data_IF_580970981260
#
_entry.id   IF_580970981260
#
_cell.length_a   1.000
_cell.length_b   1.000
_cell.length_c   1.000
_cell.angle_alpha   90.00
_cell.angle_beta   90.00
_cell.angle_gamma   90.00
#
_symmetry.space_group_name_H-M   'P 1'
#
loop_
_entity.id
_entity.type
_entity.pdbx_description
1 polymer ?
#
# COMPACT_ATOMS: atom_id res chain seq x y z
N UNK A 1 51.73 21.52 -9.06
CA UNK A 1 50.30 21.95 -8.52
C UNK A 1 49.61 20.69 -8.53
N UNK A 2 49.41 20.69 -6.97
CA UNK A 2 48.73 19.41 -6.54
C UNK A 2 47.11 19.62 -5.42
N UNK A 3 46.26 19.44 -5.99
CA UNK A 3 44.90 19.47 -5.44
C UNK A 3 44.47 17.89 -5.10
N UNK A 4 44.65 17.64 -3.69
CA UNK A 4 44.09 16.47 -3.44
C UNK A 4 42.68 16.45 -2.94
N UNK A 5 42.18 15.74 -3.46
CA UNK A 5 40.33 15.18 -2.83
C UNK A 5 40.81 14.78 -1.64
N UNK A 6 39.58 15.34 -0.31
CA UNK A 6 39.29 14.49 0.39
C UNK A 6 37.71 14.38 0.34
N UNK A 7 37.83 11.84 0.51
CA UNK A 7 36.64 12.31 0.50
C UNK A 7 35.85 12.24 1.67
N UNK A 8 34.82 12.41 1.70
CA UNK A 8 33.87 12.60 3.07
C UNK A 8 33.47 11.40 3.19
N UNK A 9 33.48 11.07 4.44
CA UNK A 9 33.14 9.87 4.90
C UNK A 9 31.37 10.04 5.48
N UNK A 10 30.40 9.71 5.16
CA UNK A 10 28.84 9.71 5.33
C UNK A 10 28.88 8.87 5.66
N UNK A 11 29.09 8.45 7.25
CA UNK A 11 28.49 6.70 7.85
C UNK A 11 27.75 7.62 8.81
N UNK A 12 27.79 8.90 9.83
CA UNK A 12 26.89 9.54 10.47
C UNK A 12 25.50 9.61 10.61
N UNK A 13 24.49 9.38 10.19
CA UNK A 13 23.13 9.89 9.79
C UNK A 13 22.29 9.06 10.90
N UNK A 14 22.28 7.46 10.48
CA UNK A 14 21.29 7.03 11.52
C UNK A 14 21.74 6.69 12.90
N UNK A 15 23.10 6.38 13.32
CA UNK A 15 23.28 6.44 14.61
C UNK A 15 23.27 7.40 15.79
N UNK A 16 23.20 8.87 15.25
CA UNK A 16 22.78 9.84 15.61
C UNK A 16 21.21 10.23 15.68
N UNK A 17 20.59 9.68 15.07
CA UNK A 17 18.86 9.95 14.94
C UNK A 17 18.46 9.22 16.16
N UNK A 18 19.33 7.80 16.35
CA UNK A 18 18.82 6.50 17.07
C UNK A 18 18.98 6.81 18.93
N UNK A 19 20.58 7.47 19.05
CA UNK A 19 21.12 7.27 20.44
C UNK A 19 21.65 9.11 20.57
N UNK A 20 20.74 9.92 20.32
CA UNK A 20 21.34 11.62 19.99
C UNK A 20 21.84 11.84 21.24
N UNK A 21 23.11 12.38 21.13
CA UNK A 21 23.75 12.73 22.10
C UNK A 21 23.38 14.24 23.04
N UNK A 22 22.78 14.12 24.20
CA UNK A 22 21.97 16.02 25.21
C UNK A 22 22.66 16.86 24.23
N UNK A 23 22.07 17.79 23.78
CA UNK A 23 22.73 18.96 23.49
C UNK A 23 23.23 19.97 24.69
N UNK A 24 24.37 20.18 25.08
CA UNK A 24 24.79 21.02 26.15
C UNK A 24 23.81 22.79 25.59
N UNK A 25 22.73 23.14 26.79
CA UNK A 25 22.06 23.62 27.19
C UNK A 25 23.31 24.89 27.64
N UNK A 26 23.59 26.28 26.65
CA UNK A 26 24.42 27.19 27.26
C UNK A 26 23.68 28.08 28.47
N UNK A 27 23.51 27.87 29.42
CA UNK A 27 23.35 28.17 30.76
C UNK A 27 22.90 30.19 30.65
N UNK A 28 21.76 30.42 30.53
CA UNK A 28 21.50 31.92 30.50
C UNK A 28 21.29 31.98 31.67
N UNK A 29 21.73 32.99 32.49
CA UNK A 29 21.38 33.58 33.68
C UNK A 29 19.91 34.47 33.81
N UNK A 30 18.89 33.77 34.11
CA UNK A 30 17.92 34.54 34.53
C UNK A 30 17.65 35.23 35.61
N UNK A 31 17.52 36.29 36.55
CA UNK A 31 17.48 36.89 37.79
C UNK A 31 15.70 36.58 38.33
N UNK A 32 16.20 36.22 39.61
CA UNK A 32 14.94 36.45 40.29
C UNK A 32 14.11 37.24 40.55
N UNK A 33 12.81 37.25 40.46
CA UNK A 33 11.66 37.68 40.47
C UNK A 33 10.34 37.43 40.81
N UNK A 34 10.16 37.73 42.49
CA UNK A 34 9.02 37.28 43.37
C UNK A 34 7.60 37.29 43.07
N UNK A 35 6.98 36.42 42.71
CA UNK A 35 5.66 37.23 42.99
C UNK A 35 4.58 35.39 43.56
N UNK A 36 4.47 35.52 44.94
CA UNK A 36 3.44 34.49 45.79
C UNK A 36 1.74 34.67 45.07
N UNK A 37 1.08 33.04 44.82
CA UNK A 37 -0.16 32.55 45.44
C UNK A 37 -0.11 31.16 45.48
N UNK A 38 -0.80 30.75 46.94
CA UNK A 38 -1.70 29.50 46.59
C UNK A 38 -1.51 28.32 46.19
N UNK A 39 -1.17 27.53 47.76
CA UNK A 39 -0.57 26.39 47.82
C UNK A 39 -2.17 25.79 47.97
N UNK A 40 -2.20 24.54 47.42
CA UNK A 40 -2.86 22.79 47.98
C UNK A 40 -2.08 21.48 47.99
N UNK A 41 -2.37 20.91 48.72
CA UNK A 41 -1.12 19.91 49.76
C UNK A 41 -1.36 19.14 48.68
N UNK A 42 0.09 18.75 48.80
CA UNK A 42 0.80 17.32 47.76
C UNK A 42 0.46 16.26 48.79
N UNK A 43 -0.05 15.24 48.56
CA UNK A 43 -0.13 14.10 49.07
C UNK A 43 1.09 13.36 49.04
N UNK A 44 1.65 12.96 49.91
CA UNK A 44 3.17 12.24 49.97
C UNK A 44 2.62 10.61 49.40
N UNK A 45 3.10 10.56 48.08
CA UNK A 45 3.55 9.34 47.49
C UNK A 45 5.22 9.14 47.40
N UNK A 46 6.67 9.43 48.21
CA UNK A 46 7.48 9.48 47.45
C UNK A 46 7.56 8.26 46.88
N UNK A 47 7.62 8.08 45.62
CA UNK A 47 8.33 7.26 44.40
C UNK A 47 9.56 8.09 43.91
N UNK A 48 10.66 7.82 44.71
CA UNK A 48 12.39 8.42 44.38
C UNK A 48 12.34 7.70 43.15
N UNK A 49 12.12 8.56 41.91
CA UNK A 49 12.70 7.84 40.69
C UNK A 49 14.39 8.28 40.59
N UNK A 50 14.81 6.86 40.22
CA UNK A 50 16.24 7.23 40.39
C UNK A 50 16.99 8.34 39.39
N UNK A 51 18.05 8.74 39.93
CA UNK A 51 18.67 9.78 39.33
C UNK A 51 19.43 9.45 38.20
N UNK A 52 19.80 10.31 37.42
CA UNK A 52 20.54 10.51 36.35
C UNK A 52 22.21 9.69 36.48
N UNK A 53 22.76 9.58 37.49
CA UNK A 53 24.29 9.23 38.08
C UNK A 53 23.16 7.73 39.00
N UNK A 54 22.50 7.52 38.96
CA UNK A 54 22.17 6.03 39.60
C UNK A 54 22.29 4.71 38.15
N UNK A 55 21.65 5.91 36.96
CA UNK A 55 22.03 5.09 36.11
C UNK A 55 23.38 4.84 35.43
N UNK A 56 24.26 5.54 35.77
CA UNK A 56 25.70 5.79 35.04
C UNK A 56 26.37 4.63 35.58
N UNK A 57 26.31 4.51 37.47
CA UNK A 57 26.55 3.46 38.22
C UNK A 57 25.94 2.13 37.80
N UNK A 58 24.71 1.78 37.63
CA UNK A 58 23.81 0.68 37.05
C UNK A 58 24.60 -0.11 36.04
N UNK A 59 24.97 1.10 34.86
CA UNK A 59 25.54 0.31 33.83
C UNK A 59 26.66 -0.11 33.33
N UNK A 60 27.80 0.85 34.21
CA UNK A 60 29.04 0.41 34.58
C UNK A 60 29.53 -0.88 35.17
N UNK A 61 28.65 -1.34 36.21
CA UNK A 61 28.56 -2.61 37.23
C UNK A 61 27.75 -3.62 35.98
N UNK A 62 27.54 -3.79 35.19
CA UNK A 62 27.32 -4.82 34.38
C UNK A 62 28.07 -5.60 34.16
N UNK A 63 27.99 -6.79 33.94
CA UNK A 63 28.41 -7.77 33.23
C UNK A 63 28.52 -7.55 31.82
N UNK A 64 29.70 -8.54 30.96
CA UNK A 64 29.93 -7.91 29.61
C UNK A 64 28.37 -8.80 29.31
N UNK A 65 27.95 -10.38 29.81
CA UNK A 65 26.69 -10.88 28.78
C UNK A 65 25.92 -9.75 29.36
N UNK A 66 25.61 -9.22 30.60
CA UNK A 66 24.37 -8.39 30.98
C UNK A 66 24.34 -7.34 30.17
N UNK A 67 24.99 -6.46 29.88
CA UNK A 67 25.20 -5.36 28.51
C UNK A 67 25.09 -5.93 27.10
N UNK A 68 25.34 -7.15 26.98
CA UNK A 68 25.30 -7.74 25.36
C UNK A 68 23.51 -7.82 25.38
N UNK A 69 23.04 -8.73 26.49
CA UNK A 69 21.75 -8.76 26.68
C UNK A 69 20.60 -7.44 26.38
N UNK A 70 21.27 -6.54 27.16
CA UNK A 70 20.22 -5.31 27.07
C UNK A 70 20.21 -4.18 26.14
N UNK A 71 21.90 -4.81 25.78
CA UNK A 71 22.41 -4.08 23.73
C UNK A 71 21.50 -4.39 23.13
N UNK A 72 21.31 -5.77 23.35
CA UNK A 72 20.17 -6.70 22.04
C UNK A 72 18.68 -6.24 22.59
N UNK A 73 18.29 -6.28 23.43
CA UNK A 73 16.92 -5.83 24.23
C UNK A 73 16.64 -4.38 23.28
N UNK A 74 17.67 -3.59 23.28
CA UNK A 74 17.61 -2.15 22.68
C UNK A 74 17.35 -2.19 21.45
N UNK A 75 18.17 -2.99 20.88
CA UNK A 75 17.92 -3.22 19.33
C UNK A 75 16.88 -3.55 18.51
N UNK A 76 16.33 -4.68 19.46
CA UNK A 76 15.01 -5.16 19.14
C UNK A 76 13.96 -4.47 19.32
N UNK A 77 14.10 -3.47 20.32
CA UNK A 77 12.58 -2.47 20.67
C UNK A 77 12.60 -1.40 19.75
N UNK A 78 13.86 -0.60 19.07
CA UNK A 78 14.14 -0.07 18.63
C UNK A 78 13.80 -0.45 16.66
N UNK A 79 13.44 -2.14 16.44
CA UNK A 79 13.31 -1.98 15.44
C UNK A 79 13.80 -2.27 14.09
N UNK A 80 15.41 -2.17 14.98
CA UNK A 80 16.48 -2.18 13.75
C UNK A 80 16.88 -3.67 13.05
N UNK A 81 16.83 -3.02 11.68
CA UNK A 81 16.80 -4.15 10.43
C UNK A 81 18.51 -4.96 11.07
N UNK A 82 18.07 -6.58 10.51
CA UNK A 82 19.22 -7.46 10.82
C UNK A 82 20.66 -6.83 10.29
N UNK A 83 20.73 -6.38 8.73
CA UNK A 83 21.76 -6.11 8.17
C UNK A 83 22.67 -5.36 8.97
N UNK A 84 21.72 -4.22 9.80
CA UNK A 84 22.15 -2.92 10.43
C UNK A 84 22.58 -3.35 12.21
N UNK A 85 22.56 -4.47 12.29
CA UNK A 85 22.59 -5.15 13.49
C UNK A 85 24.16 -5.83 13.84
N UNK A 86 24.56 -5.92 13.32
CA UNK A 86 26.10 -6.85 12.80
C UNK A 86 27.45 -5.44 12.87
N UNK A 87 27.05 -4.18 12.63
CA UNK A 87 28.17 -3.41 12.86
C UNK A 87 27.71 -3.01 14.01
N UNK A 88 26.17 -2.95 14.60
CA UNK A 88 26.21 -2.23 16.15
C UNK A 88 26.34 -3.33 17.24
N UNK A 89 26.71 -4.78 16.79
CA UNK A 89 26.94 -5.65 17.96
C UNK A 89 28.90 -6.04 17.67
N UNK A 90 29.16 -5.84 16.64
CA UNK A 90 30.72 -5.14 16.84
C UNK A 90 31.31 -4.36 17.84
N UNK A 91 30.30 -3.38 18.14
CA UNK A 91 31.36 -1.84 18.78
C UNK A 91 31.75 -2.62 19.92
N UNK A 92 32.23 -1.11 20.66
CA UNK A 92 33.49 -1.80 21.83
C UNK A 92 32.32 -1.82 23.20
N UNK A 93 32.79 -2.07 23.89
CA UNK A 93 31.93 -2.27 25.59
C UNK A 93 31.50 -0.86 25.74
N UNK A 94 32.33 0.17 25.76
CA UNK A 94 32.15 1.15 26.17
C UNK A 94 31.34 2.20 25.39
N UNK A 95 31.26 1.84 24.01
CA UNK A 95 30.38 2.39 22.93
C UNK A 95 29.49 1.91 23.40
N UNK A 96 28.79 0.78 23.70
CA UNK A 96 27.58 0.66 23.42
C UNK A 96 27.02 0.52 25.24
N UNK A 97 27.88 0.59 26.36
CA UNK A 97 27.49 1.71 27.64
C UNK A 97 26.83 2.81 27.63
N UNK A 98 27.65 3.46 26.15
CA UNK A 98 27.09 5.32 25.60
C UNK A 98 26.41 4.93 25.70
N UNK A 99 25.67 4.13 24.13
CA UNK A 99 24.24 4.17 23.42
C UNK A 99 23.02 3.55 24.73
N UNK A 100 23.73 2.38 25.46
CA UNK A 100 22.45 2.19 26.52
C UNK A 100 21.89 3.31 27.45
N UNK A 101 23.03 4.21 27.87
CA UNK A 101 23.16 5.54 28.78
C UNK A 101 22.10 6.17 28.18
N UNK A 102 22.50 6.47 26.68
CA UNK A 102 21.72 7.76 25.65
C UNK A 102 20.69 7.30 25.56
N UNK A 103 19.98 6.19 25.31
CA UNK A 103 18.53 5.64 25.48
C UNK A 103 17.91 5.73 26.58
N UNK A 104 18.64 5.29 27.81
CA UNK A 104 17.79 5.57 28.78
C UNK A 104 17.67 7.27 29.49
N UNK A 105 18.18 7.69 29.29
CA UNK A 105 18.62 9.04 29.32
C UNK A 105 17.69 10.18 28.29
N UNK A 106 17.40 9.44 27.68
CA UNK A 106 16.05 9.54 26.38
C UNK A 106 15.00 9.50 26.62
N UNK A 107 14.80 8.38 27.29
CA UNK A 107 13.51 8.09 28.29
C UNK A 107 13.30 8.86 29.49
N UNK A 108 13.99 8.83 30.13
CA UNK A 108 13.73 9.91 30.99
C UNK A 108 13.86 11.35 30.96
N UNK A 109 14.43 11.70 29.85
CA UNK A 109 14.71 13.40 29.72
C UNK A 109 12.82 13.40 28.45
N UNK A 110 12.31 12.47 28.22
CA UNK A 110 10.97 12.62 27.73
C UNK A 110 9.80 12.73 29.31
N UNK A 111 10.25 11.96 30.20
CA UNK A 111 9.66 12.09 31.85
C UNK A 111 9.58 13.27 32.44
N UNK A 112 11.01 13.99 31.82
CA UNK A 112 11.11 15.15 32.54
C UNK A 112 11.21 16.77 32.31
N UNK A 113 10.57 16.75 31.04
CA UNK A 113 10.14 17.76 30.57
C UNK A 113 8.53 18.12 30.69
N UNK A 114 8.42 19.17 31.82
CA UNK A 114 7.58 19.63 32.36
C UNK A 114 6.50 20.60 31.45
N UNK A 115 6.62 20.66 30.16
CA UNK A 115 6.00 21.57 29.00
C UNK A 115 5.42 20.42 28.04
N UNK A 116 5.85 18.87 28.18
CA UNK A 116 4.86 17.87 27.07
C UNK A 116 3.80 17.75 27.70
N UNK A 117 2.73 18.47 26.91
CA UNK A 117 1.38 17.60 27.19
C UNK A 117 0.85 16.27 27.54
N UNK A 118 1.68 15.63 26.77
CA UNK A 118 1.58 14.34 26.30
C UNK A 118 2.74 13.63 26.73
N UNK A 119 3.35 12.92 28.34
CA UNK A 119 4.47 12.16 28.68
C UNK A 119 4.00 10.63 27.79
N UNK A 120 3.01 9.82 28.51
CA UNK A 120 2.84 8.47 28.38
C UNK A 120 1.63 8.55 27.00
N UNK A 121 1.89 6.96 26.06
CA UNK A 121 1.24 6.33 25.58
C UNK A 121 -0.56 6.66 25.77
N UNK A 122 -1.09 6.53 26.89
CA UNK A 122 -2.36 6.96 28.07
C UNK A 122 -3.04 8.04 27.53
N UNK A 123 -1.99 9.40 27.72
CA UNK A 123 -2.42 10.71 27.90
C UNK A 123 -2.91 11.31 26.47
N UNK A 124 -2.71 10.47 25.33
CA UNK A 124 -2.86 10.99 24.03
C UNK A 124 -4.28 9.82 23.92
N UNK A 125 -4.45 8.88 24.56
CA UNK A 125 -5.75 7.82 24.38
C UNK A 125 -7.03 8.57 25.07
N UNK A 126 -6.68 9.17 26.18
CA UNK A 126 -7.57 9.87 26.97
C UNK A 126 -8.22 11.49 26.46
N UNK A 127 -6.98 11.97 25.93
CA UNK A 127 -6.58 13.54 25.11
C UNK A 127 -8.07 13.10 24.25
N UNK A 128 -7.72 12.57 23.05
CA UNK A 128 -8.26 11.86 22.11
C UNK A 128 -9.47 11.25 22.01
N UNK A 129 -10.14 10.77 23.19
CA UNK A 129 -11.46 10.40 23.38
C UNK A 129 -12.14 11.20 23.63
N UNK A 130 -11.38 12.55 24.34
CA UNK A 130 -12.44 13.56 25.13
C UNK A 130 -13.02 14.38 23.93
N UNK A 131 -14.40 14.12 23.67
CA UNK A 131 -15.47 14.61 22.36
C UNK A 131 -15.43 15.92 22.64
N UNK A 132 -14.84 17.30 23.81
CA UNK A 132 -14.84 18.29 23.45
C UNK A 132 -14.27 19.23 22.71
N UNK A 133 -12.94 18.43 22.57
CA UNK A 133 -11.97 19.32 21.68
C UNK A 133 -12.34 19.45 19.64
N UNK A 134 -12.01 20.81 19.90
CA UNK A 134 -12.41 21.21 18.57
C UNK A 134 -10.80 20.74 17.26
N UNK A 135 -11.65 20.27 16.41
CA UNK A 135 -11.10 19.65 15.16
C UNK A 135 -9.51 20.20 15.24
N UNK A 136 -8.84 21.28 15.40
CA UNK A 136 -7.69 21.67 14.84
C UNK A 136 -6.90 21.48 16.39
N UNK A 137 -7.38 21.46 17.53
CA UNK A 137 -6.83 20.37 18.99
C UNK A 137 -6.54 19.06 18.52
N UNK A 138 -7.31 18.47 18.02
CA UNK A 138 -7.31 16.70 17.72
C UNK A 138 -6.50 17.04 16.79
N UNK A 139 -6.23 17.60 15.29
CA UNK A 139 -5.12 17.94 14.19
C UNK A 139 -3.98 17.65 15.13
N UNK A 140 -3.16 18.60 16.02
CA UNK A 140 -2.70 18.66 16.45
C UNK A 140 -1.84 17.80 17.55
N UNK A 141 -2.80 16.87 18.06
CA UNK A 141 -2.33 15.66 19.17
C UNK A 141 -2.49 14.59 18.24
N UNK A 142 -3.06 14.57 16.86
CA UNK A 142 -2.76 13.58 16.09
C UNK A 142 -1.36 13.78 15.38
N UNK A 143 -1.31 14.64 14.99
CA UNK A 143 0.09 14.64 14.24
C UNK A 143 1.24 14.48 15.23
N UNK A 144 1.31 15.44 17.16
CA UNK A 144 2.12 15.29 17.72
C UNK A 144 2.39 13.46 17.84
N UNK A 145 1.13 12.42 17.85
CA UNK A 145 0.81 11.40 17.92
C UNK A 145 2.02 10.48 16.88
N UNK A 146 1.65 10.76 15.96
CA UNK A 146 2.47 10.11 14.99
C UNK A 146 3.49 10.66 14.96
N UNK A 147 4.20 11.75 15.34
CA UNK A 147 6.06 11.82 15.25
C UNK A 147 6.48 10.37 16.50
N UNK A 148 5.24 10.88 17.66
CA UNK A 148 5.56 10.01 18.88
C UNK A 148 5.70 8.46 18.88
N UNK A 149 5.08 8.02 17.73
CA UNK A 149 4.71 6.43 17.20
C UNK A 149 6.18 6.37 15.78
N UNK A 150 6.71 6.77 15.38
CA UNK A 150 7.76 6.98 14.29
C UNK A 150 9.15 6.98 15.42
N UNK A 151 8.89 7.67 16.41
CA UNK A 151 10.00 8.33 17.37
C UNK A 151 10.62 7.12 18.48
N UNK A 152 9.54 6.96 18.85
CA UNK A 152 9.46 5.97 20.06
C UNK A 152 9.52 4.74 20.12
N UNK A 153 10.41 3.94 20.95
CA UNK A 153 10.58 2.08 20.61
C UNK A 153 9.60 1.23 20.60
N UNK A 154 9.23 0.23 20.35
CA UNK A 154 7.91 -0.86 19.91
C UNK A 154 7.38 -1.03 21.12
N UNK A 155 8.36 -1.26 22.40
CA UNK A 155 7.41 -1.15 23.80
C UNK A 155 6.46 0.30 24.03
N UNK A 156 6.36 1.18 23.62
CA UNK A 156 6.18 2.43 23.62
C UNK A 156 4.52 2.37 22.90
N UNK A 157 4.83 1.59 21.26
CA UNK A 157 3.74 1.19 20.95
C UNK A 157 3.03 -0.06 21.37
N UNK A 158 3.88 -0.99 22.05
CA UNK A 158 3.09 -2.06 22.61
C UNK A 158 2.10 -1.20 23.90
N UNK A 159 2.55 -0.14 24.68
CA UNK A 159 1.95 0.41 25.83
C UNK A 159 0.24 1.08 25.22
N UNK A 160 0.95 2.10 23.85
CA UNK A 160 -0.04 2.40 23.39
C UNK A 160 -1.09 1.70 22.75
N UNK A 161 -0.95 -0.02 22.77
CA UNK A 161 -1.80 -0.14 22.59
C UNK A 161 -3.19 -1.39 21.83
N UNK A 162 -4.11 -1.85 21.77
CA UNK A 162 -5.69 -1.98 21.21
C UNK A 162 -5.98 -0.52 21.43
N UNK A 163 -6.24 -0.44 22.21
CA UNK A 163 -6.98 0.72 22.97
C UNK A 163 -7.02 1.74 22.12
N UNK A 164 -5.88 2.45 21.89
CA UNK A 164 -4.76 3.58 21.17
C UNK A 164 -5.05 3.70 20.37
N UNK A 165 -5.00 2.24 18.93
CA UNK A 165 -5.52 1.87 17.94
C UNK A 165 -6.73 1.85 17.68
N UNK A 166 -7.68 1.85 18.35
CA UNK A 166 -9.01 1.57 17.93
C UNK A 166 -9.31 3.47 18.35
N UNK A 167 -8.74 4.25 18.91
CA UNK A 167 -9.10 5.55 18.68
C UNK A 167 -8.73 5.86 17.59
N UNK A 168 -7.32 5.63 16.78
CA UNK A 168 -7.03 6.13 15.86
C UNK A 168 -7.99 5.52 14.47
N UNK A 169 -8.94 4.42 14.79
CA UNK A 169 -9.72 3.90 14.07
C UNK A 169 -10.76 3.88 14.05
N UNK A 170 -11.08 4.97 14.88
CA UNK A 170 -12.53 5.75 15.41
C UNK A 170 -12.90 6.82 14.85
N UNK A 171 -11.62 7.48 15.02
CA UNK A 171 -10.97 9.35 14.50
C UNK A 171 -10.93 8.73 12.90
N UNK A 172 -10.59 7.96 11.96
CA UNK A 172 -10.91 7.83 10.43
C UNK A 172 -11.97 7.64 10.66
N UNK A 173 -13.15 6.72 11.01
CA UNK A 173 -14.14 6.76 10.66
C UNK A 173 -14.78 7.62 10.79
N UNK A 174 -14.58 8.43 11.88
CA UNK A 174 -15.66 10.08 11.78
C UNK A 174 -15.17 10.70 10.97
N UNK A 175 -13.77 10.53 10.25
CA UNK A 175 -13.69 11.43 8.74
C UNK A 175 -14.05 11.18 8.16
N UNK A 176 -14.82 9.98 7.60
CA UNK A 176 -15.60 9.19 6.05
C UNK A 176 -16.40 10.22 6.37
N UNK A 177 -17.07 10.99 7.29
CA UNK A 177 -18.44 11.41 7.37
C UNK A 177 -18.26 13.24 7.95
N UNK A 178 -17.07 13.97 7.79
CA UNK A 178 -16.81 14.89 8.24
C UNK A 178 -16.19 15.56 7.65
N UNK A 179 -16.23 16.28 6.64
CA UNK A 179 -15.01 17.40 5.88
C UNK A 179 -14.04 18.08 6.41
N UNK A 180 -14.40 18.09 7.44
CA UNK A 180 -13.26 19.04 8.32
C UNK A 180 -12.30 18.15 8.66
N UNK A 181 -12.39 17.00 9.37
CA UNK A 181 -11.54 15.84 9.64
C UNK A 181 -10.55 15.37 7.94
N UNK A 182 -10.42 15.94 7.38
CA UNK A 182 -9.56 15.69 6.14
C UNK A 182 -8.30 15.53 6.64
N UNK A 183 -7.53 16.40 6.98
CA UNK A 183 -6.01 16.74 7.16
C UNK A 183 -6.07 15.46 8.47
N UNK A 184 -6.97 15.23 9.53
CA UNK A 184 -6.82 14.10 10.86
C UNK A 184 -6.53 12.94 10.24
N UNK A 185 -7.54 12.43 8.78
CA UNK A 185 -7.77 11.30 7.91
C UNK A 185 -5.99 11.18 7.76
N UNK A 186 -5.39 12.42 6.90
CA UNK A 186 -4.08 11.80 6.30
C UNK A 186 -3.25 11.53 7.54
N UNK A 187 -3.48 12.06 8.62
CA UNK A 187 -2.42 11.97 9.90
C UNK A 187 -2.60 10.87 10.77
N UNK A 188 -3.90 10.31 10.75
CA UNK A 188 -4.33 9.17 11.05
C UNK A 188 -3.52 7.80 10.30
N UNK A 189 -3.80 8.02 9.05
CA UNK A 189 -3.48 6.87 8.37
C UNK A 189 -2.20 6.41 8.39
N UNK A 190 -1.38 8.00 8.68
CA UNK A 190 0.10 8.02 8.63
C UNK A 190 0.66 7.37 10.53
N UNK A 191 -0.42 7.36 11.26
CA UNK A 191 0.07 7.12 12.57
C UNK A 191 -0.49 5.70 12.37
N UNK A 192 -1.35 5.14 11.28
CA UNK A 192 -1.23 3.60 11.21
C UNK A 192 -0.31 2.85 10.77
N UNK A 193 0.62 3.67 9.35
CA UNK A 193 1.64 3.25 9.21
C UNK A 193 2.90 3.24 9.83
N UNK A 194 2.72 3.75 10.77
CA UNK A 194 3.96 4.01 12.17
C UNK A 194 4.00 3.03 12.49
N UNK A 195 2.70 2.47 13.14
CA UNK A 195 2.68 1.37 14.14
C UNK A 195 2.23 0.14 13.18
N UNK A 196 2.45 0.15 11.95
CA UNK A 196 3.05 -1.27 11.77
C UNK A 196 3.96 -1.42 11.01
N UNK A 197 4.73 -0.87 11.34
CA UNK A 197 5.68 -0.77 10.68
C UNK A 197 7.06 -1.63 11.55
N UNK A 198 6.69 -2.59 12.55
CA UNK A 198 6.79 -3.46 13.00
C UNK A 198 5.82 -4.77 13.34
N UNK A 199 6.23 -6.05 13.63
CA UNK A 199 5.28 -7.35 13.43
C UNK A 199 4.31 -7.50 14.47
N UNK A 200 4.30 -6.55 15.43
CA UNK A 200 3.50 -6.80 16.75
C UNK A 200 2.24 -5.37 16.29
N UNK A 201 2.51 -4.81 15.97
CA UNK A 201 1.30 -3.54 15.33
C UNK A 201 0.28 -4.28 13.69
N UNK A 202 1.42 -4.65 12.80
CA UNK A 202 0.88 -5.28 12.06
C UNK A 202 -0.25 -6.54 12.56
N UNK A 203 0.24 -7.38 13.30
CA UNK A 203 -0.64 -8.63 14.01
C UNK A 203 -1.94 -8.13 14.66
N UNK A 204 -1.97 -6.78 15.49
CA UNK A 204 -2.87 -6.25 15.84
C UNK A 204 -3.69 -5.24 15.00
N UNK A 205 -3.16 -4.66 13.55
CA UNK A 205 -4.57 -3.85 13.18
C UNK A 205 -4.52 -5.15 11.71
N UNK A 206 -4.00 -6.27 11.46
CA UNK A 206 -4.01 -7.05 10.52
C UNK A 206 -4.57 -8.70 10.82
N UNK A 207 -5.37 -8.64 12.06
CA UNK A 207 -6.38 -9.27 12.79
C UNK A 207 -7.34 -10.41 11.99
N UNK A 208 -6.99 -11.79 11.82
CA UNK A 208 -7.94 -12.55 11.03
C UNK A 208 -9.76 -12.39 11.33
N UNK A 209 -10.18 -11.38 12.79
CA UNK A 209 -11.24 -11.16 13.13
C UNK A 209 -12.12 -9.78 12.50
N UNK A 210 -10.68 -9.38 12.35
CA UNK A 210 -10.95 -7.77 12.59
C UNK A 210 -10.77 -6.93 11.23
N UNK A 211 -11.66 -6.18 10.39
CA UNK A 211 -11.17 -5.48 9.17
C UNK A 211 -11.47 -4.54 9.01
N UNK A 212 -12.11 -3.33 9.22
CA UNK A 212 -12.36 -2.16 10.11
C UNK A 212 -11.29 -1.12 9.33
N UNK A 213 -10.19 -1.53 10.41
CA UNK A 213 -8.80 -1.06 9.58
C UNK A 213 -8.55 -0.74 7.86
N UNK A 214 -8.52 -2.03 7.25
CA UNK A 214 -8.73 -2.28 5.73
C UNK A 214 -9.90 -1.57 4.82
N UNK A 215 -11.41 -1.73 5.67
CA UNK A 215 -12.67 -0.98 5.16
C UNK A 215 -12.33 0.70 5.07
N UNK A 216 -11.58 1.11 6.04
CA UNK A 216 -11.59 2.59 6.03
C UNK A 216 -10.73 2.65 5.66
N UNK A 217 -9.30 1.89 5.04
CA UNK A 217 -8.66 2.45 3.69
C UNK A 217 -9.04 2.39 2.97
N UNK A 218 -9.66 1.40 2.41
CA UNK A 218 -10.10 1.10 1.60
C UNK A 218 -11.58 2.38 1.14
N UNK A 219 -12.21 2.97 2.18
CA UNK A 219 -13.09 4.17 1.43
C UNK A 219 -11.68 5.51 1.86
N UNK A 220 -10.68 5.66 1.87
CA UNK A 220 -9.66 6.62 1.58
C UNK A 220 -9.40 6.71 0.11
N UNK A 221 -9.56 5.89 -1.08
CA UNK A 221 -9.17 5.71 -2.12
C UNK A 221 -10.14 6.69 -2.80
N UNK A 222 -9.71 7.65 -2.49
CA UNK A 222 -10.21 8.98 -3.11
C UNK A 222 -9.12 9.89 -3.93
N UNK A 223 -9.58 10.01 -4.96
CA UNK A 223 -8.38 10.66 -6.34
C UNK A 223 -8.63 12.51 -5.88
N UNK A 224 -9.85 12.68 -5.06
CA UNK A 224 -9.78 14.49 -4.71
C UNK A 224 -9.33 14.85 -3.64
N UNK A 225 -8.37 13.49 -3.33
CA UNK A 225 -7.29 13.89 -1.54
C UNK A 225 -5.85 12.85 -2.44
N UNK A 226 -5.28 13.27 -2.91
CA UNK A 226 -4.28 12.69 -3.62
C UNK A 226 -3.73 12.50 -2.32
N UNK A 227 -2.85 13.10 -1.55
CA UNK A 227 -1.75 12.47 -0.30
C UNK A 227 -2.55 11.78 0.89
N UNK A 228 -3.64 11.66 1.18
CA UNK A 228 -4.43 10.86 1.55
C UNK A 228 -4.12 9.55 1.24
N UNK A 229 -5.24 9.57 -0.42
CA UNK A 229 -5.37 8.54 -0.97
C UNK A 229 -3.71 7.40 -1.23
N UNK A 230 -2.80 8.50 -2.00
CA UNK A 230 -1.08 7.53 -1.46
C UNK A 230 -0.66 6.99 -0.21
N UNK A 231 -1.12 7.29 0.93
CA UNK A 231 -0.70 6.66 2.12
C UNK A 231 -1.77 5.15 2.29
N UNK A 232 -3.42 5.87 1.67
CA UNK A 232 -3.64 4.77 1.86
C UNK A 232 -3.27 3.20 1.05
N UNK A 233 -3.01 3.71 -0.31
CA UNK A 233 -2.34 2.74 -1.48
C UNK A 233 -1.35 1.92 -1.21
N UNK A 234 -0.22 3.39 -0.56
CA UNK A 234 0.88 1.98 0.21
C UNK A 234 1.16 0.88 1.40
N UNK A 235 -0.09 1.68 2.36
CA UNK A 235 -1.04 0.67 3.16
C UNK A 235 -1.36 -1.19 2.47
N UNK A 236 -2.17 -0.41 2.11
CA UNK A 236 -3.09 -1.86 1.23
C UNK A 236 -2.24 -2.43 -0.01
N UNK A 237 -1.77 -1.86 -0.58
CA UNK A 237 0.02 -3.15 -0.80
C UNK A 237 0.34 -3.71 -0.66
N UNK A 238 0.96 -3.23 0.84
CA UNK A 238 1.57 -3.77 2.05
C UNK A 238 1.00 -4.91 2.74
N UNK A 239 -0.83 -4.56 3.02
CA UNK A 239 -1.12 -6.35 3.27
C UNK A 239 -1.89 -7.39 2.05
N UNK A 240 -1.51 -6.88 1.00
CA UNK A 240 -1.51 -7.45 -0.36
C UNK A 240 -0.46 -8.90 -0.02
N UNK A 241 0.46 -8.60 0.40
CA UNK A 241 1.57 -9.22 0.19
C UNK A 241 1.79 -10.20 1.54
N UNK A 242 1.13 -9.55 2.14
CA UNK A 242 0.96 -10.41 4.41
C UNK A 242 0.16 -12.01 3.59
N UNK A 243 0.69 -12.94 2.67
CA UNK A 243 -0.32 -13.81 3.03
C UNK A 243 -0.75 -14.92 4.02
N UNK A 244 0.41 -14.81 5.35
CA UNK A 244 -0.22 -15.75 6.04
C UNK A 244 -1.22 -14.83 7.24
N UNK A 245 -1.82 -14.14 6.53
CA UNK A 245 -3.39 -13.53 7.31
C UNK A 245 -3.74 -12.86 6.40
N UNK A 246 -3.99 -13.42 5.50
CA UNK A 246 -4.74 -13.53 4.29
C UNK A 246 -5.12 -12.01 3.98
N UNK A 247 -4.28 -11.22 4.00
CA UNK A 247 -3.87 -9.63 3.70
C UNK A 247 -4.67 -9.58 2.01
N UNK A 248 -4.27 -10.08 1.09
CA UNK A 248 -4.56 -9.94 -0.19
C UNK A 248 -6.15 -9.86 0.01
N UNK A 249 -6.79 -11.00 0.39
CA UNK A 249 -7.85 -11.61 0.51
C UNK A 249 -9.01 -10.16 1.16
N UNK A 250 -8.70 -10.13 2.26
CA UNK A 250 -9.41 -8.56 2.91
C UNK A 250 -9.37 -7.58 2.51
N UNK A 251 -7.73 -7.07 1.61
CA UNK A 251 -8.09 -5.44 0.80
C UNK A 251 -8.78 -6.17 -0.18
N UNK A 252 -8.92 -7.23 -1.15
CA UNK A 252 -10.25 -7.30 -2.29
C UNK A 252 -11.13 -7.38 -1.58
N UNK A 253 -11.88 -7.84 -1.26
CA UNK A 253 -13.22 -8.00 0.15
C UNK A 253 -13.38 -6.53 0.71
N UNK A 254 -12.41 -5.70 0.93
CA UNK A 254 -12.72 -4.26 1.43
C UNK A 254 -13.26 -3.91 0.64
N UNK A 255 -12.31 -3.25 -0.53
CA UNK A 255 -12.68 -2.84 -1.98
C UNK A 255 -13.95 -2.87 -2.77
N UNK A 256 -13.98 -4.49 -2.79
CA UNK A 256 -15.47 -4.91 -3.26
C UNK A 256 -16.65 -4.47 -1.71
N UNK A 257 -16.21 -4.29 -1.08
CA UNK A 257 -17.68 -3.70 0.07
C UNK A 257 -17.79 -2.82 -0.30
N UNK A 258 -17.15 -1.51 -0.33
CA UNK A 258 -17.00 -0.08 -0.40
C UNK A 258 -17.72 0.21 -1.44
N UNK A 259 -17.29 -0.41 -2.75
CA UNK A 259 -17.21 -0.43 -4.27
C UNK A 259 -19.34 -0.36 -3.78
N UNK A 260 -19.64 -1.68 -3.57
CA UNK A 260 -21.34 -2.44 -3.55
C UNK A 260 -21.83 -1.19 -2.37
N UNK A 261 -21.66 -0.57 -1.25
CA UNK A 261 -22.26 0.00 -0.37
C UNK A 261 -22.03 1.70 -0.77
N UNK A 262 -21.20 2.47 -1.66
CA UNK A 262 -21.26 3.46 -2.42
C UNK A 262 -22.69 4.17 -2.33
N UNK A 263 -23.39 5.18 -2.63
CA UNK A 263 -24.29 5.98 -2.76
C UNK A 263 -24.79 5.92 -4.40
N UNK A 264 -23.75 5.50 -5.29
CA UNK A 264 -24.20 5.08 -7.02
C UNK A 264 -23.62 4.05 -7.05
N UNK A 265 -23.16 3.23 -6.39
CA UNK A 265 -22.84 1.34 -6.88
C UNK A 265 -21.73 1.96 -7.86
N UNK A 266 -20.52 2.25 -7.37
CA UNK A 266 -18.98 2.75 -8.16
C UNK A 266 -18.26 1.10 -8.69
N UNK A 267 -18.04 1.06 -9.94
CA UNK A 267 -17.29 0.39 -9.55
C UNK A 267 -15.68 0.29 -9.03
N UNK A 268 -15.58 -1.12 -8.61
CA UNK A 268 -14.77 -1.09 -6.83
C UNK A 268 -12.99 -0.63 -7.69
N UNK A 269 -12.60 -1.01 -9.01
CA UNK A 269 -11.52 -0.35 -9.33
C UNK A 269 -11.13 1.34 -9.83
N UNK A 270 -12.36 1.78 -9.97
CA UNK A 270 -12.68 3.33 -11.13
C UNK A 270 -11.81 4.10 -10.18
N UNK A 271 -11.77 4.56 -8.74
CA UNK A 271 -11.15 5.35 -8.17
C UNK A 271 -9.50 4.99 -8.35
N UNK A 272 -8.98 4.25 -8.22
CA UNK A 272 -7.68 3.89 -8.31
C UNK A 272 -7.25 4.00 -9.66
N UNK A 273 -8.05 3.75 -10.88
CA UNK A 273 -7.33 4.11 -12.64
C UNK A 273 -7.83 4.91 -12.57
N UNK A 274 -8.92 6.20 -12.12
CA UNK A 274 -8.79 7.73 -12.33
C UNK A 274 -7.53 8.23 -11.52
N UNK A 275 -6.90 7.93 -10.50
CA UNK A 275 -6.22 8.26 -9.95
C UNK A 275 -4.99 8.31 -10.59
N UNK A 276 -4.35 7.68 -11.62
CA UNK A 276 -3.17 6.79 -13.03
C UNK A 276 -3.27 8.89 -13.88
N UNK A 277 -4.25 9.37 -13.66
CA UNK A 277 -4.51 10.09 -14.72
C UNK A 277 -4.60 11.79 -13.85
N UNK A 278 -4.33 11.56 -12.41
CA UNK A 278 -4.51 13.13 -11.42
C UNK A 278 -3.80 14.13 -12.50
N UNK A 279 -4.39 15.20 -12.29
CA UNK A 279 -3.86 16.40 -12.80
C UNK A 279 -2.57 17.09 -12.51
N UNK A 280 -1.18 17.52 -13.37
CA UNK A 280 0.05 17.56 -13.19
C UNK A 280 -0.01 18.93 -11.85
N UNK A 281 -1.07 19.77 -11.69
CA UNK A 281 -1.21 20.81 -10.82
C UNK A 281 -1.94 19.99 -9.38
N UNK A 282 -1.98 19.05 -9.32
CA UNK A 282 -2.54 18.34 -8.09
C UNK A 282 -1.55 17.53 -7.92
N UNK A 283 -0.62 16.64 -8.90
CA UNK A 283 0.24 15.57 -8.58
C UNK A 283 1.78 15.72 -9.54
N UNK A 284 2.28 17.10 -9.45
CA UNK A 284 3.23 17.24 -9.87
C UNK A 284 4.54 16.50 -9.94
N UNK A 285 4.66 15.46 -9.30
CA UNK A 285 5.62 14.57 -9.14
C UNK A 285 5.26 13.13 -9.90
N UNK A 286 4.15 13.14 -10.01
CA UNK A 286 3.13 12.05 -10.66
C UNK A 286 3.03 10.44 -9.30
N UNK A 287 2.93 10.81 -7.99
CA UNK A 287 3.52 10.59 -6.68
C UNK A 287 2.10 9.42 -6.41
N UNK A 288 1.05 10.02 -6.58
CA UNK A 288 -0.29 9.21 -6.63
C UNK A 288 -0.38 8.30 -7.81
N UNK A 289 -0.11 8.84 -9.00
CA UNK A 289 0.05 7.96 -10.05
C UNK A 289 0.67 6.65 -10.24
N UNK A 290 1.60 7.17 -9.60
CA UNK A 290 3.08 5.59 -9.46
C UNK A 290 2.43 4.97 -7.94
N UNK A 291 2.23 5.51 -7.51
CA UNK A 291 1.90 4.20 -5.95
C UNK A 291 0.31 3.83 -6.67
N UNK A 292 -0.72 4.52 -7.23
CA UNK A 292 -2.26 3.83 -7.80
C UNK A 292 -1.27 2.67 -8.85
N UNK A 293 -0.34 2.74 -9.47
CA UNK A 293 0.32 1.35 -10.51
C UNK A 293 0.76 1.01 -9.61
N UNK A 294 1.62 0.72 -8.44
CA UNK A 294 2.00 -0.22 -7.44
C UNK A 294 1.06 -1.05 -6.97
N UNK A 295 0.26 -0.64 -6.38
CA UNK A 295 -1.17 -0.89 -6.35
C UNK A 295 -1.96 -1.99 -7.02
N UNK A 296 -2.12 -1.09 -8.93
CA UNK A 296 -2.52 -2.38 -9.31
C UNK A 296 -1.47 -3.30 -9.79
N UNK A 297 -0.43 -3.13 -9.89
CA UNK A 297 0.40 -4.42 -10.15
C UNK A 297 0.49 -5.01 -8.82
N UNK A 298 0.57 -4.37 -7.28
CA UNK A 298 0.73 -5.77 -6.91
C UNK A 298 -0.79 -6.64 -6.64
N UNK A 299 -1.79 -6.39 -6.70
CA UNK A 299 -3.53 -6.85 -7.08
C UNK A 299 -3.19 -7.40 -8.28
N UNK A 300 -3.06 -7.90 -9.38
CA UNK A 300 -2.85 -8.69 -10.41
C UNK A 300 -1.55 -9.23 -10.56
N UNK A 301 -0.50 -9.37 -9.68
CA UNK A 301 0.67 -9.91 -9.46
C UNK A 301 0.96 -10.69 -8.25
N UNK A 302 -0.45 -10.39 -7.74
CA UNK A 302 0.13 -11.71 -6.31
C UNK A 302 -0.18 -12.51 -6.26
N UNK A 303 -1.45 -12.82 -7.00
CA UNK A 303 -2.31 -14.11 -7.29
C UNK A 303 -1.64 -15.40 -8.12
N UNK A 304 -1.54 -16.46 -7.80
CA UNK A 304 -0.77 -17.45 -8.84
C UNK A 304 -1.82 -18.13 -9.93
N UNK A 305 -3.38 -17.79 -10.12
CA UNK A 305 -3.81 -18.35 -11.39
C UNK A 305 -3.78 -17.07 -11.70
N UNK A 306 -3.86 -17.90 -13.19
CA UNK A 306 -3.55 -17.17 -14.03
C UNK A 306 -4.96 -16.43 -14.62
N UNK A 307 -6.48 -17.38 -14.17
CA UNK A 307 -7.38 -16.59 -14.74
C UNK A 307 -7.76 -16.09 -13.82
N UNK A 308 -7.62 -15.78 -12.65
CA UNK A 308 -7.68 -14.83 -11.58
C UNK A 308 -7.11 -13.55 -11.81
N UNK A 309 -5.68 -13.77 -12.43
CA UNK A 309 -4.83 -12.58 -13.08
C UNK A 309 -5.86 -11.92 -14.07
N UNK A 310 -6.05 -12.63 -14.72
CA UNK A 310 -6.46 -12.06 -16.12
C UNK A 310 -8.08 -11.05 -15.81
N UNK A 311 -8.77 -12.44 -14.82
CA UNK A 311 -10.01 -11.44 -14.67
C UNK A 311 -9.84 -9.95 -14.27
N UNK A 312 -8.61 -10.32 -13.28
CA UNK A 312 -8.92 -8.54 -12.49
C UNK A 312 -8.23 -7.72 -13.44
N UNK A 313 -6.78 -8.02 -14.33
CA UNK A 313 -6.84 -7.04 -15.48
C UNK A 313 -7.24 -6.69 -16.54
N UNK A 314 -8.48 -7.42 -16.70
CA UNK A 314 -9.73 -6.98 -17.55
C UNK A 314 -10.53 -6.35 -17.09
N UNK A 315 -11.06 -6.40 -15.78
CA UNK A 315 -11.78 -5.57 -14.64
C UNK A 315 -11.02 -4.23 -14.97
N UNK A 316 -10.00 -4.18 -14.21
CA UNK A 316 -9.06 -2.91 -14.46
C UNK A 316 -8.97 -1.91 -15.30
N UNK A 317 -9.38 -2.74 -17.01
CA UNK A 317 -8.43 -2.05 -17.95
C UNK A 317 -10.07 -1.45 -18.53
N UNK A 318 -10.97 -2.10 -18.36
CA UNK A 318 -12.28 -1.88 -18.64
C UNK A 318 -12.99 -0.89 -17.33
N UNK A 319 -12.12 -0.32 -16.52
CA UNK A 319 -12.97 1.01 -15.97
C UNK A 319 -11.94 2.42 -16.56
N UNK A 320 -11.72 1.99 -17.80
CA UNK A 320 -11.43 3.31 -18.43
C UNK A 320 -10.12 3.39 -18.74
N UNK A 321 -9.12 2.89 -18.31
CA UNK A 321 -7.93 2.56 -18.67
C UNK A 321 -7.41 1.93 -20.15
N UNK A 322 -8.01 1.41 -20.43
CA UNK A 322 -7.85 0.47 -21.86
C UNK A 322 -8.33 1.57 -23.04
N UNK A 323 -9.22 2.76 -22.70
CA UNK A 323 -9.60 3.33 -23.97
C UNK A 323 -8.33 4.71 -23.55
N UNK A 324 -7.60 4.68 -22.57
CA UNK A 324 -6.97 6.03 -22.52
C UNK A 324 -5.25 5.53 -21.89
N UNK A 325 -4.89 3.99 -22.57
CA UNK A 325 -3.00 3.80 -22.32
C UNK A 325 -2.35 4.29 -23.01
N UNK A 326 -2.85 5.23 -24.26
CA UNK A 326 -2.04 5.75 -24.93
C UNK A 326 -1.49 6.95 -24.24
N UNK A 327 -2.64 7.94 -23.76
CA UNK A 327 -2.56 8.94 -22.97
C UNK A 327 -1.75 8.86 -21.58
N UNK A 328 -1.98 7.64 -20.87
CA UNK A 328 -1.13 7.41 -19.76
C UNK A 328 0.03 7.18 -20.08
N UNK A 329 1.14 6.26 -21.30
CA UNK A 329 1.42 6.00 -21.70
C UNK A 329 2.55 7.55 -22.12
N UNK A 330 2.12 8.12 -22.46
CA UNK A 330 2.27 9.60 -22.82
C UNK A 330 3.00 10.34 -21.45
N UNK A 331 2.29 10.44 -20.62
CA UNK A 331 2.29 11.18 -19.12
C UNK A 331 3.19 10.48 -18.53
N UNK A 332 3.88 8.79 -18.67
CA UNK A 332 5.27 8.26 -17.99
C UNK A 332 5.68 8.45 -18.43
N UNK A 333 6.20 8.76 -19.65
CA UNK A 333 7.59 9.07 -20.78
C UNK A 333 7.83 10.42 -20.48
N UNK A 334 6.77 10.85 -20.11
CA UNK A 334 6.91 12.52 -19.74
C UNK A 334 7.14 12.68 -18.26
N UNK A 335 7.08 11.93 -17.36
CA UNK A 335 6.94 11.98 -16.07
C UNK A 335 8.83 11.62 -15.57
N UNK A 336 9.55 12.43 -14.69
CA UNK A 336 10.40 12.26 -14.38
C UNK A 336 10.45 11.19 -12.82
N UNK A 337 9.62 10.81 -12.66
CA UNK A 337 8.98 9.95 -11.66
C UNK A 337 9.87 8.28 -12.11
N UNK A 338 11.21 7.73 -12.12
CA UNK A 338 11.60 6.34 -12.30
C UNK A 338 10.84 5.24 -11.40
N UNK A 339 10.30 5.27 -10.93
CA UNK A 339 9.29 4.23 -10.07
C UNK A 339 8.00 4.10 -10.48
N UNK A 340 8.05 5.06 -10.90
CA UNK A 340 6.40 5.29 -11.95
C UNK A 340 6.86 4.10 -13.39
N UNK A 341 7.51 4.83 -13.66
CA UNK A 341 8.42 4.15 -15.55
C UNK A 341 8.62 2.93 -14.92
N UNK A 342 9.54 2.16 -14.18
CA UNK A 342 9.34 1.02 -13.82
C UNK A 342 8.68 0.23 -13.89
N UNK A 343 7.42 0.72 -12.83
CA UNK A 343 6.14 -0.32 -12.47
C UNK A 343 4.96 -0.21 -13.56
N UNK A 344 5.37 0.73 -14.50
CA UNK A 344 4.78 0.92 -16.48
C UNK A 344 5.38 -0.51 -16.66
N UNK A 345 6.90 -0.31 -16.80
CA UNK A 345 7.47 -1.68 -17.83
C UNK A 345 7.22 -2.93 -17.06
N UNK A 346 6.79 -3.10 -15.74
CA UNK A 346 6.39 -4.15 -14.87
C UNK A 346 5.10 -4.39 -15.50
N UNK A 347 4.30 -3.61 -15.55
CA UNK A 347 2.95 -3.59 -15.97
C UNK A 347 2.39 -4.34 -17.52
N UNK A 348 3.46 -3.97 -18.16
CA UNK A 348 3.20 -4.22 -19.86
C UNK A 348 4.12 -5.41 -19.60
N UNK A 349 5.00 -6.04 -19.04
CA UNK A 349 5.78 -6.93 -19.86
C UNK A 349 5.05 -8.85 -18.51
N UNK A 350 4.77 -8.08 -17.66
CA UNK A 350 3.70 -9.48 -16.84
C UNK A 350 2.05 -9.66 -17.70
N UNK A 351 1.58 -8.25 -18.39
CA UNK A 351 0.60 -8.44 -18.93
C UNK A 351 0.86 -9.18 -20.80
N UNK A 352 1.88 -8.62 -21.01
CA UNK A 352 2.64 -10.08 -22.49
C UNK A 352 2.56 -11.58 -21.59
N UNK A 353 3.09 -11.54 -20.79
CA UNK A 353 3.90 -12.71 -20.24
C UNK A 353 2.29 -13.40 -19.89
N UNK A 354 1.26 -12.68 -19.24
CA UNK A 354 0.02 -13.57 -18.80
C UNK A 354 -0.64 -13.67 -20.42
N UNK A 355 -0.99 -13.35 -21.11
CA UNK A 355 -0.86 -13.62 -22.43
C UNK A 355 -0.50 -14.49 -23.35
N UNK A 356 0.81 -14.53 -22.96
CA UNK A 356 1.58 -15.50 -23.68
C UNK A 356 0.89 -17.01 -23.29
N UNK A 357 0.82 -16.90 -21.63
CA UNK A 357 0.48 -18.09 -20.96
C UNK A 357 -0.87 -18.59 -21.19
N UNK A 358 -1.68 -17.79 -21.61
CA UNK A 358 -3.06 -18.26 -22.22
C UNK A 358 -2.96 -18.53 -23.72
N UNK A 359 -2.26 -18.00 -24.57
CA UNK A 359 -2.26 -18.36 -25.54
C UNK A 359 -2.03 -19.63 -25.87
N UNK A 360 -1.17 -20.15 -24.91
CA UNK A 360 -0.04 -21.48 -25.09
C UNK A 360 -1.00 -22.47 -24.19
N UNK A 361 -1.89 -22.09 -23.47
CA UNK A 361 -2.91 -22.69 -23.03
C UNK A 361 -4.30 -23.28 -23.79
N UNK A 362 -4.58 -22.18 -24.82
CA UNK A 362 -5.60 -22.30 -25.73
C UNK A 362 -4.60 -22.98 -26.84
N UNK A 363 -3.88 -22.88 -27.06
CA UNK A 363 -2.97 -23.49 -28.59
C UNK A 363 -2.69 -25.29 -27.86
N UNK A 364 -2.77 -25.37 -26.58
CA UNK A 364 -2.76 -26.45 -25.77
C UNK A 364 -4.05 -27.87 -25.77
N UNK A 365 -5.32 -26.79 -25.81
CA UNK A 365 -6.73 -27.29 -25.98
C UNK A 365 -7.10 -27.49 -27.35
N UNK A 366 -6.55 -26.51 -27.95
CA UNK A 366 -6.92 -26.52 -29.53
C UNK A 366 -6.09 -28.05 -29.99
N UNK A 367 -4.77 -28.40 -29.82
CA UNK A 367 -3.88 -29.48 -29.92
C UNK A 367 -4.40 -30.71 -29.45
N UNK A 368 -5.27 -30.98 -28.37
CA UNK A 368 -5.92 -32.11 -27.38
C UNK A 368 -6.97 -32.24 -27.83
N UNK A 369 -7.75 -31.74 -28.66
CA UNK A 369 -9.70 -31.44 -29.20
C UNK A 369 -9.46 -31.60 -30.64
N UNK A 370 -9.11 -32.64 -31.39
CA UNK A 370 -9.54 -32.79 -32.55
C UNK A 370 -10.64 -33.42 -33.38
N UNK A 371 -11.82 -33.02 -32.23
CA UNK A 371 -13.18 -33.76 -32.62
C UNK A 371 -13.85 -32.82 -32.36
N UNK A 372 -14.98 -32.43 -33.02
CA UNK A 372 -16.08 -31.88 -32.38
C UNK A 372 -16.78 -32.22 -31.55
N UNK A 373 -17.19 -33.02 -31.29
CA UNK A 373 -17.86 -33.84 -30.52
C UNK A 373 -17.22 -34.06 -28.75
N UNK A 374 -16.76 -33.81 -29.32
CA UNK A 374 -15.23 -33.94 -28.12
C UNK A 374 -15.33 -32.16 -27.38
N UNK A 375 -15.43 -31.45 -27.99
CA UNK A 375 -14.90 -29.91 -27.77
C UNK A 375 -16.49 -29.76 -26.98
N UNK A 376 -17.67 -29.90 -28.05
CA UNK A 376 -18.89 -29.62 -27.40
C UNK A 376 -19.61 -30.51 -25.93
N UNK A 377 -18.73 -31.57 -26.10
CA UNK A 377 -18.97 -32.40 -24.66
C UNK A 377 -18.10 -31.56 -23.23
N UNK A 378 -17.35 -31.13 -23.51
CA UNK A 378 -16.43 -30.26 -22.63
C UNK A 378 -17.01 -28.46 -22.99
N UNK A 379 -17.35 -28.19 -23.39
CA UNK A 379 -18.38 -27.15 -23.39
C UNK A 379 -19.34 -27.27 -22.28
N UNK A 380 -20.15 -28.15 -23.02
CA UNK A 380 -21.73 -28.61 -22.30
C UNK A 380 -21.34 -28.53 -20.68
N UNK A 381 -20.51 -29.22 -20.18
CA UNK A 381 -20.00 -29.91 -18.72
C UNK A 381 -19.81 -28.96 -18.13
N UNK A 382 -18.92 -27.70 -19.06
CA UNK A 382 -18.31 -26.16 -18.59
C UNK A 382 -20.03 -25.38 -17.74
N UNK A 383 -20.70 -25.74 -19.29
CA UNK A 383 -22.08 -24.77 -18.77
C UNK A 383 -23.27 -25.22 -18.05
N UNK A 384 -23.38 -26.37 -18.32
CA UNK A 384 -24.57 -26.80 -17.54
C UNK A 384 -24.66 -26.34 -16.37
N UNK A 385 -25.97 -26.43 -15.80
CA UNK A 385 -26.26 -25.46 -14.40
C UNK A 385 -25.32 -24.21 -14.27
N UNK A 386 -24.71 -23.27 -14.98
CA UNK A 386 -24.18 -22.64 -14.52
C UNK A 386 -25.24 -21.46 -15.25
N UNK A 387 -25.25 -19.68 -14.67
CA UNK A 387 -25.57 -18.82 -15.16
C UNK A 387 -25.67 -18.54 -17.14
N UNK A 388 -24.26 -19.27 -17.75
CA UNK A 388 -23.92 -19.45 -18.80
C UNK A 388 -24.51 -20.04 -19.44
N UNK A 389 -25.71 -20.73 -19.12
CA UNK A 389 -26.71 -22.35 -19.89
C UNK A 389 -27.34 -21.42 -21.22
N UNK A 390 -28.21 -20.57 -20.82
CA UNK A 390 -28.72 -19.77 -21.88
C UNK A 390 -27.91 -19.09 -22.79
N UNK A 391 -26.95 -18.75 -22.21
CA UNK A 391 -26.42 -18.13 -23.69
C UNK A 391 -25.52 -18.85 -24.34
N UNK A 392 -25.00 -20.29 -24.15
CA UNK A 392 -24.15 -20.68 -24.55
C UNK A 392 -25.56 -21.43 -25.96
N UNK A 393 -26.59 -21.96 -24.99
CA UNK A 393 -27.81 -22.47 -25.98
C UNK A 393 -28.25 -21.60 -26.90
N UNK A 394 -28.45 -20.39 -26.56
CA UNK A 394 -28.64 -19.06 -28.03
C UNK A 394 -27.58 -19.08 -28.93
N UNK A 395 -26.54 -19.28 -28.13
CA UNK A 395 -25.43 -19.35 -29.40
C UNK A 395 -25.19 -20.06 -30.64
N UNK A 396 -25.77 -21.40 -30.24
CA UNK A 396 -25.93 -22.79 -30.89
C UNK A 396 -27.10 -22.72 -31.66
N UNK A 397 -28.48 -22.24 -31.14
CA UNK A 397 -29.32 -21.60 -32.04
C UNK A 397 -29.34 -20.67 -33.22
N UNK A 398 -28.65 -19.40 -32.89
CA UNK A 398 -28.06 -18.55 -33.75
C UNK A 398 -27.01 -19.30 -34.74
N UNK A 399 -26.58 -20.33 -34.89
CA UNK A 399 -25.75 -20.63 -35.43
C UNK A 399 -26.53 -21.77 -36.46
N UNK A 400 -27.33 -22.10 -35.95
CA UNK A 400 -28.16 -23.32 -37.02
C UNK A 400 -29.04 -22.40 -37.70
N UNK A 401 -29.32 -21.24 -37.81
CA UNK A 401 -30.14 -19.98 -38.63
C UNK A 401 -29.25 -19.42 -39.90
N UNK A 402 -27.79 -19.95 -39.80
CA UNK A 402 -26.64 -19.64 -41.19
C UNK A 402 -27.54 -20.39 -42.27
N UNK A 403 -27.96 -19.94 -43.52
CA UNK A 403 -28.36 -19.61 -44.52
C UNK A 403 -27.40 -21.24 -45.19
N UNK A 404 -28.09 -22.21 -45.51
CA UNK A 404 -27.39 -23.21 -46.21
C UNK A 404 -27.01 -23.07 -47.70
N UNK A 405 -26.13 -21.91 -47.81
CA UNK A 405 -25.62 -21.58 -49.46
C UNK A 405 -24.29 -21.81 -49.08
N UNK A 406 -23.91 -22.10 -50.27
CA UNK A 406 -22.65 -23.46 -50.60
C UNK A 406 -21.07 -22.10 -50.33
N UNK A 407 -21.48 -20.84 -50.54
CA UNK A 407 -20.51 -20.16 -50.75
C UNK A 407 -20.52 -19.10 -49.91
N UNK A 408 -21.83 -18.79 -49.36
CA UNK A 408 -21.39 -17.60 -48.12
C UNK A 408 -21.74 -18.40 -46.93
N UNK A 409 -21.82 -19.71 -46.32
CA UNK A 409 -21.73 -20.52 -45.28
C UNK A 409 -20.39 -20.32 -44.99
N UNK A 410 -19.37 -20.73 -45.67
CA UNK A 410 -18.20 -20.50 -44.94
C UNK A 410 -17.45 -19.47 -44.78
N UNK A 411 -18.06 -18.47 -45.72
CA UNK A 411 -18.21 -16.41 -44.93
C UNK A 411 -18.79 -16.49 -43.73
N UNK A 412 -19.45 -16.81 -43.36
CA UNK A 412 -20.29 -16.69 -42.16
C UNK A 412 -19.80 -17.60 -40.94
N UNK A 413 -18.95 -18.42 -40.83
CA UNK A 413 -18.31 -19.38 -40.19
C UNK A 413 -17.12 -18.56 -39.90
N UNK A 414 -16.35 -18.10 -40.75
CA UNK A 414 -15.23 -17.61 -41.15
C UNK A 414 -15.76 -16.32 -40.21
N UNK A 415 -16.16 -15.53 -40.47
CA UNK A 415 -16.31 -13.99 -39.50
C UNK A 415 -16.53 -14.23 -37.94
N UNK A 416 -17.83 -15.82 -37.92
CA UNK A 416 -18.17 -15.73 -36.53
C UNK A 416 -16.95 -16.22 -35.82
N UNK A 417 -16.09 -17.08 -36.37
CA UNK A 417 -15.04 -17.46 -35.82
C UNK A 417 -13.92 -16.24 -35.60
N UNK A 418 -13.71 -14.73 -36.20
CA UNK A 418 -13.14 -13.85 -36.13
C UNK A 418 -13.45 -13.50 -34.76
N UNK A 419 -14.74 -13.43 -35.30
CA UNK A 419 -16.07 -12.68 -33.94
C UNK A 419 -15.49 -13.01 -32.56
N UNK A 420 -15.10 -14.57 -32.59
CA UNK A 420 -15.13 -15.79 -31.09
C UNK A 420 -13.92 -15.48 -30.74
N UNK A 421 -12.94 -15.74 -31.80
CA UNK A 421 -11.64 -15.54 -31.85
C UNK A 421 -11.01 -14.08 -31.25
N UNK A 422 -11.64 -12.91 -31.45
CA UNK A 422 -11.51 -11.48 -31.05
C UNK A 422 -12.14 -11.71 -29.66
N UNK A 423 -13.21 -12.31 -29.17
CA UNK A 423 -14.20 -11.87 -27.76
C UNK A 423 -13.03 -13.16 -27.04
N UNK A 424 -12.85 -14.26 -27.14
CA UNK A 424 -12.30 -15.16 -26.56
C UNK A 424 -10.79 -14.40 -25.77
N UNK A 425 -10.18 -14.07 -27.01
CA UNK A 425 -8.97 -13.40 -27.01
C UNK A 425 -8.73 -11.78 -26.66
N UNK A 426 -10.03 -10.94 -26.98
CA UNK A 426 -10.45 -9.96 -25.85
C UNK A 426 -10.72 -10.19 -24.28
N UNK A 427 -10.81 -11.31 -23.95
CA UNK A 427 -10.65 -11.70 -22.38
C UNK A 427 -9.46 -11.35 -22.10
N UNK A 428 -8.81 -11.42 -23.44
CA UNK A 428 -7.07 -11.22 -23.04
C UNK A 428 -6.35 -10.30 -24.01
N UNK A 429 -7.27 -9.41 -24.81
CA UNK A 429 -7.07 -8.52 -25.41
C UNK A 429 -7.87 -7.13 -25.26
N UNK A 430 -8.55 -7.13 -24.74
CA UNK A 430 -8.68 -5.95 -23.43
C UNK A 430 -7.29 -5.21 -22.56
N UNK A 431 -6.27 -6.36 -23.22
CA UNK A 431 -4.87 -5.66 -22.93
C UNK A 431 -4.37 -5.19 -23.83
N UNK A 432 -4.37 -5.31 -25.45
CA UNK A 432 -3.92 -4.61 -26.14
C UNK A 432 -4.95 -3.84 -27.33
N UNK A 433 -4.47 -2.84 -27.43
CA UNK A 433 -4.81 -1.76 -28.49
C UNK A 433 -4.36 -2.44 -30.06
N UNK A 434 -5.01 -2.44 -30.99
CA UNK A 434 -4.89 -2.64 -32.07
C UNK A 434 -3.53 -2.33 -32.93
N UNK A 435 -2.23 -3.13 -32.55
CA UNK A 435 -0.92 -2.90 -33.04
C UNK A 435 -0.73 -4.35 -34.29
N UNK A 436 -1.97 -5.75 -34.69
CA UNK A 436 -1.59 -6.48 -34.92
C UNK A 436 -2.88 -6.64 -36.21
N UNK A 437 -4.41 -5.67 -35.65
CA UNK A 437 -5.19 -5.88 -36.70
C UNK A 437 -4.73 -4.92 -37.93
N UNK A 438 -3.79 -4.22 -37.77
CA UNK A 438 -3.35 -3.58 -39.37
C UNK A 438 -2.67 -4.43 -40.25
N UNK A 439 -2.03 -5.11 -39.75
CA UNK A 439 -0.98 -5.82 -40.50
C UNK A 439 -1.24 -6.52 -41.51
N UNK A 440 -2.41 -7.51 -41.31
CA UNK A 440 -3.23 -8.41 -42.04
C UNK A 440 -4.27 -7.66 -43.46
N UNK A 441 -4.82 -6.30 -42.83
CA UNK A 441 -5.30 -5.65 -44.17
C UNK A 441 -4.67 -5.13 -45.21
N UNK A 442 -3.35 -5.38 -45.07
CA UNK A 442 -2.52 -4.69 -45.92
C UNK A 442 -2.28 -6.04 -47.19
N UNK A 443 -1.98 -7.07 -46.53
CA UNK A 443 -1.34 -8.27 -46.95
C UNK A 443 -2.87 -9.12 -48.19
N UNK A 444 -4.16 -8.73 -47.82
CA UNK A 444 -5.04 -9.43 -48.74
C UNK A 444 -5.69 -8.72 -49.37
N UNK A 445 -5.44 -7.25 -49.31
CA UNK A 445 -6.32 -6.01 -50.36
C UNK A 445 -5.08 -6.11 -51.61
N UNK A 446 -4.11 -6.34 -51.57
CA UNK A 446 -2.77 -6.34 -52.68
C UNK A 446 -3.34 -8.17 -53.53
N UNK A 447 -3.85 -9.01 -53.36
CA UNK A 447 -4.03 -9.77 -54.03
C UNK A 447 -5.26 -10.64 -54.23
N UNK A 448 -6.33 -9.36 -54.32
CA UNK A 448 -7.61 -9.21 -54.65
C UNK A 448 -7.88 -8.37 -55.92
N UNK A 449 -7.19 -7.53 -56.43
CA UNK A 449 -7.00 -6.93 -57.58
C UNK A 449 -7.84 -7.79 -58.92
N UNK A 450 -8.52 -7.02 -59.40
CA UNK A 450 -8.91 -7.36 -60.87
C UNK A 450 -9.72 -8.83 -61.05
N UNK A 451 -10.97 -8.60 -61.02
CA UNK A 451 -11.79 -9.05 -62.05
C UNK A 451 -13.38 -8.14 -61.64
N UNK A 452 -13.90 -6.98 -62.67
CA UNK A 452 -15.26 -6.89 -62.73
C UNK A 452 -15.53 -5.35 -63.47
N UNK A 453 -15.88 -5.15 -64.96
CA UNK A 453 -16.40 -4.05 -65.72
C UNK A 453 -15.80 -3.63 -66.28
N UNK A 454 -16.26 -4.03 -67.80
CA UNK A 454 -16.86 -4.06 -68.57
C UNK A 454 -17.60 -5.04 -69.46
#
# INVERSE_FOLDING_TARGET
MSRHEKTKSTGGGLLDSLFGRPSKSKGGTISSGTLAHGGRPVSTDNYVVPGVEDFEQYIQQLSVAELDAKFLEIIEDMNIPKDKREPLLAKSKEERQKMIMWHLKGKNSLERSANSRFEKPIDYVEYLQNGEHSTHKVYQCVESLRVALTSNPISWIKEFGVAGIGTIEKLLARSKNNASYEKIEFEAIRCLKAIMNNTWGLNVVLNPDQHSVVLLLAQSLDPRKPQTMCEALKLLASFCIVYERNGYEKVLRAITTIAATSFKASERFRPIVDALFASDQQDPKRELACHSLIFINTLTNTPTDLNFRLHLRCEIMRMGLYDRLDEFTKIVEASNNEALQQHFKIFNEIREDDFEEFVQRFDNVTFNMDDATDCFDVLKNLVTDTTSEPYFLSILQHLLYIRDDFYFRPAYYQLIEECISQNAAANGEAVQGPQRVLCFRSQQIHNGGVLCGH
#
